data_IF_576643382720
#
_entry.id   IF_576643382720
#
_cell.length_a   1.000
_cell.length_b   1.000
_cell.length_c   1.000
_cell.angle_alpha   90.00
_cell.angle_beta   90.00
_cell.angle_gamma   90.00
#
_symmetry.space_group_name_H-M   'P 1'
#
loop_
_entity.id
_entity.type
_entity.pdbx_description
1 polymer ?
#
# COMPACT_ATOMS: atom_id res chain seq x y z
N UNK A 1 -13.28 31.19 18.20
CA UNK A 1 -13.13 29.78 18.90
C UNK A 1 -13.39 28.47 19.08
N UNK A 2 -15.24 28.36 18.38
CA UNK A 2 -15.84 27.46 18.15
C UNK A 2 -15.44 26.99 16.77
N UNK A 3 -15.27 27.93 15.43
CA UNK A 3 -14.65 26.91 14.66
C UNK A 3 -13.34 26.70 14.08
N UNK A 4 -12.61 27.33 15.32
CA UNK A 4 -11.29 26.42 15.53
C UNK A 4 -11.08 25.10 15.03
N UNK A 5 -12.13 24.76 17.50
CA UNK A 5 -12.44 23.65 17.52
C UNK A 5 -13.15 22.45 16.26
N UNK A 6 -13.98 23.23 15.30
CA UNK A 6 -14.88 22.27 14.54
C UNK A 6 -13.95 21.96 13.53
N UNK A 7 -12.42 23.17 13.04
CA UNK A 7 -11.01 22.42 12.13
C UNK A 7 -10.32 21.14 12.87
N UNK A 8 -9.83 21.44 14.34
CA UNK A 8 -9.01 20.41 14.74
C UNK A 8 -10.12 19.35 15.20
N UNK A 9 -11.44 19.56 15.66
CA UNK A 9 -12.08 17.93 15.66
C UNK A 9 -12.01 17.40 14.27
N UNK A 10 -12.50 18.04 13.43
CA UNK A 10 -12.52 17.37 11.73
C UNK A 10 -11.15 16.85 11.90
N UNK A 11 -9.70 17.69 11.77
CA UNK A 11 -8.50 17.38 11.47
C UNK A 11 -8.25 16.06 11.72
N UNK A 12 -8.03 15.91 13.60
CA UNK A 12 -8.41 15.39 14.39
C UNK A 12 -9.04 13.83 13.79
N UNK A 13 -10.24 14.19 14.01
CA UNK A 13 -10.91 12.82 13.00
C UNK A 13 -10.89 12.00 11.45
N UNK A 14 -10.03 12.85 10.74
CA UNK A 14 -9.67 12.53 9.16
C UNK A 14 -7.79 11.76 9.75
N UNK A 15 -7.13 12.26 10.75
CA UNK A 15 -6.10 11.58 11.65
C UNK A 15 -6.32 10.36 12.28
N UNK A 16 -6.89 10.76 12.81
CA UNK A 16 -7.75 9.29 13.42
C UNK A 16 -7.98 7.56 12.47
N UNK A 17 -8.91 8.45 11.45
CA UNK A 17 -9.43 7.66 10.69
C UNK A 17 -8.40 7.29 9.57
N UNK A 18 -7.16 7.38 9.44
CA UNK A 18 -5.67 7.08 8.77
C UNK A 18 -5.28 6.39 10.07
N UNK A 19 -5.58 5.48 11.06
CA UNK A 19 -4.67 4.12 11.44
C UNK A 19 -5.46 3.61 10.75
N UNK A 20 -5.25 3.09 9.58
CA UNK A 20 -5.33 2.10 8.80
C UNK A 20 -4.35 1.16 9.04
N UNK A 21 -4.75 -0.70 8.55
CA UNK A 21 -4.16 -1.66 8.65
C UNK A 21 -2.38 -0.87 7.67
N UNK A 22 -1.00 -1.73 8.11
CA UNK A 22 -0.26 -1.54 7.39
C UNK A 22 0.45 -2.49 7.80
N UNK A 23 0.95 -2.64 5.68
CA UNK A 23 1.74 -3.97 5.58
C UNK A 23 3.17 -3.46 5.51
N UNK A 24 4.11 -4.57 6.40
CA UNK A 24 5.50 -4.42 6.35
C UNK A 24 6.05 -5.41 5.30
N UNK A 25 7.20 -4.57 4.84
CA UNK A 25 7.83 -5.64 3.52
C UNK A 25 9.40 -5.48 4.56
N UNK A 26 10.34 -6.18 5.18
CA UNK A 26 11.44 -6.06 5.86
C UNK A 26 11.62 -4.07 6.95
N UNK A 27 12.26 -3.94 7.11
CA UNK A 27 11.91 -2.71 7.74
C UNK A 27 11.13 -1.22 7.25
N UNK A 28 10.39 -1.71 6.35
CA UNK A 28 9.43 -0.68 5.51
C UNK A 28 7.95 -1.12 5.68
N UNK A 29 7.27 -0.29 6.46
CA UNK A 29 5.63 -0.01 6.48
C UNK A 29 4.74 0.82 5.70
N UNK A 30 4.02 -0.06 5.28
CA UNK A 30 3.03 0.55 4.44
C UNK A 30 1.44 0.77 4.27
N UNK A 31 0.52 2.00 4.18
CA UNK A 31 -0.65 1.90 4.03
C UNK A 31 -1.68 0.58 3.41
N UNK A 32 -2.51 -0.12 4.35
CA UNK A 32 -2.98 -1.37 3.17
C UNK A 32 -4.08 -0.27 1.96
N UNK A 33 -4.18 0.50 1.81
CA UNK A 33 -4.99 1.30 1.04
C UNK A 33 -4.44 1.53 -0.38
N UNK A 34 -3.05 2.39 0.03
CA UNK A 34 -1.66 2.30 -1.08
C UNK A 34 -1.48 0.92 -1.40
N UNK A 35 -1.69 -0.25 -0.72
CA UNK A 35 -0.94 -1.67 -1.58
C UNK A 35 -1.98 -2.34 -2.02
N UNK A 36 -3.35 -2.26 -1.71
CA UNK A 36 -4.28 -2.78 -2.58
C UNK A 36 -4.04 -1.66 -4.40
N UNK A 37 -4.18 -0.22 -3.90
CA UNK A 37 -3.76 0.54 -4.88
C UNK A 37 -3.08 -0.22 -6.18
N UNK A 38 -1.74 -0.11 -5.14
CA UNK A 38 -0.68 -0.98 -6.38
C UNK A 38 -0.82 -2.13 -7.19
N UNK A 39 -1.53 -3.06 -6.29
CA UNK A 39 -1.99 -4.46 -7.09
C UNK A 39 -2.68 -4.17 -8.14
N UNK A 40 -3.56 -3.01 -7.86
CA UNK A 40 -4.60 -2.82 -9.01
C UNK A 40 -3.79 -2.37 -10.15
N UNK A 41 -2.87 -1.08 -9.84
CA UNK A 41 -1.85 -1.11 -11.08
C UNK A 41 -0.98 -1.96 -11.27
N UNK A 42 -0.49 -3.15 -10.74
CA UNK A 42 0.22 -4.13 -11.11
C UNK A 42 -0.65 -5.42 -11.54
N UNK A 43 -2.05 -5.65 -11.22
CA UNK A 43 -3.21 -6.43 -11.94
C UNK A 43 -3.97 -6.26 -13.26
N UNK A 44 -3.47 -4.97 -13.81
CA UNK A 44 -3.89 -4.93 -15.10
C UNK A 44 -2.92 -4.56 -15.64
N UNK A 45 -2.02 -5.56 -15.65
CA UNK A 45 -0.79 -6.02 -16.57
C UNK A 45 -1.06 -7.68 -16.62
N UNK A 46 -2.31 -8.19 -15.54
CA UNK A 46 -1.90 -9.37 -15.60
C UNK A 46 -2.66 -10.49 -15.97
N UNK A 47 -2.51 -10.23 -17.46
CA UNK A 47 -2.31 -11.00 -18.50
C UNK A 47 -1.56 -11.81 -18.66
N UNK A 48 -0.17 -11.48 -18.02
CA UNK A 48 1.51 -12.06 -18.39
C UNK A 48 2.02 -12.66 -17.41
N UNK A 49 2.27 -13.82 -17.05
CA UNK A 49 3.22 -14.89 -16.61
C UNK A 49 4.26 -14.17 -15.31
N UNK A 50 4.76 -14.68 -14.16
CA UNK A 50 5.40 -14.39 -13.44
C UNK A 50 6.86 -13.90 -13.48
N UNK A 51 6.73 -13.71 -14.81
CA UNK A 51 8.81 -13.27 -15.60
C UNK A 51 8.40 -12.09 -15.50
N UNK A 52 7.09 -11.21 -15.72
CA UNK A 52 6.62 -10.24 -16.10
C UNK A 52 7.06 -9.37 -14.60
N UNK A 53 6.81 -9.90 -13.25
CA UNK A 53 7.44 -8.49 -12.34
C UNK A 53 8.23 -7.41 -12.30
N UNK A 54 9.51 -7.49 -13.00
CA UNK A 54 10.09 -6.99 -13.59
C UNK A 54 9.33 -5.51 -14.13
N UNK A 55 9.14 -5.44 -15.56
CA UNK A 55 7.90 -4.72 -16.42
C UNK A 55 6.60 -4.33 -15.72
N UNK A 56 5.93 -4.96 -15.01
CA UNK A 56 4.97 -4.60 -13.95
C UNK A 56 5.01 -3.48 -12.96
N UNK A 57 6.49 -3.89 -12.52
CA UNK A 57 7.04 -2.96 -11.77
C UNK A 57 7.60 -1.49 -12.71
N UNK A 58 8.22 -1.54 -13.37
CA UNK A 58 8.88 -0.45 -14.32
C UNK A 58 7.21 0.44 -14.35
N UNK A 59 6.36 -0.07 -14.98
CA UNK A 59 5.17 0.27 -15.47
C UNK A 59 4.34 1.14 -14.27
N UNK A 60 4.60 0.35 -12.89
CA UNK A 60 3.91 0.94 -11.96
C UNK A 60 4.57 2.00 -11.49
N UNK A 61 5.98 2.14 -11.57
CA UNK A 61 6.85 3.22 -11.00
C UNK A 61 6.52 4.58 -12.38
N UNK A 62 6.62 4.21 -13.51
CA UNK A 62 5.91 5.50 -14.23
C UNK A 62 4.47 5.98 -14.49
N UNK A 63 3.64 4.97 -13.84
CA UNK A 63 2.49 5.14 -13.47
C UNK A 63 2.07 6.59 -12.72
N UNK A 64 1.23 7.71 -13.32
CA UNK A 64 1.20 8.65 -13.10
C UNK A 64 0.36 8.79 -11.46
N UNK A 65 -0.60 7.79 -11.19
CA UNK A 65 -1.33 6.97 -10.23
C UNK A 65 -1.18 6.21 -9.32
N UNK A 66 0.75 6.15 -9.49
CA UNK A 66 1.10 5.56 -8.18
C UNK A 66 0.80 6.26 -7.07
N UNK A 67 1.00 6.04 -5.84
CA UNK A 67 0.80 6.09 -4.41
C UNK A 67 2.26 6.91 -3.97
N UNK A 68 2.06 8.22 -3.71
CA UNK A 68 3.20 8.96 -3.25
C UNK A 68 3.78 7.99 -1.80
N UNK A 69 3.59 6.89 -1.27
CA UNK A 69 4.75 6.18 -0.55
C UNK A 69 5.16 5.24 -0.91
N UNK A 70 4.87 5.12 -2.82
CA UNK A 70 5.93 3.85 -3.23
C UNK A 70 6.94 4.91 -4.14
N UNK A 71 6.64 5.75 -4.13
CA UNK A 71 8.10 7.07 -5.01
C UNK A 71 9.50 6.61 -4.42
N UNK A 72 9.46 6.40 -3.10
CA UNK A 72 11.11 6.61 -2.83
C UNK A 72 11.11 4.62 -3.28
N UNK A 73 10.53 3.91 -3.34
CA UNK A 73 10.68 2.64 -3.27
C UNK A 73 11.00 2.80 -4.74
N UNK A 74 10.27 2.85 -5.90
CA UNK A 74 10.87 3.34 -7.37
C UNK A 74 12.49 3.83 -7.47
N UNK A 75 13.06 4.69 -6.73
CA UNK A 75 14.05 5.24 -6.46
C UNK A 75 15.47 4.06 -5.97
N UNK A 76 14.93 3.23 -5.42
CA UNK A 76 15.70 2.21 -4.99
C UNK A 76 16.05 1.25 -5.86
N UNK A 77 17.31 0.45 -5.27
CA UNK A 77 17.20 -0.76 -6.06
C UNK A 77 16.05 -1.78 -5.45
N UNK A 78 16.01 -2.77 -5.84
CA UNK A 78 15.10 -3.92 -5.16
C UNK A 78 13.69 -3.44 -5.37
N UNK A 79 13.14 -2.29 -6.01
CA UNK A 79 11.59 -2.56 -6.00
C UNK A 79 11.17 -3.38 -6.46
N UNK A 80 11.36 -4.39 -7.61
CA UNK A 80 10.53 -5.58 -8.12
C UNK A 80 10.10 -6.07 -6.85
N UNK A 81 11.28 -6.76 -6.07
CA UNK A 81 10.89 -7.11 -4.79
C UNK A 81 10.10 -6.79 -3.67
N UNK A 82 9.98 -5.41 -3.21
CA UNK A 82 9.09 -5.03 -2.62
C UNK A 82 8.15 -4.79 -3.20
N UNK A 83 7.48 -4.61 -4.14
CA UNK A 83 6.06 -4.36 -4.92
C UNK A 83 5.96 -5.77 -5.13
N UNK A 84 6.50 -6.44 -5.81
CA UNK A 84 5.75 -8.54 -5.62
C UNK A 84 5.56 -8.84 -3.97
N UNK A 85 6.06 -8.44 -3.27
CA UNK A 85 6.27 -9.05 -1.84
C UNK A 85 4.44 -8.32 -1.44
N UNK A 86 4.67 -7.09 -1.75
CA UNK A 86 3.62 -6.17 -0.84
C UNK A 86 2.39 -7.08 -1.75
N UNK A 87 2.53 -7.08 -3.13
CA UNK A 87 1.09 -7.68 -3.75
C UNK A 87 0.73 -8.78 -3.61
N UNK A 88 1.90 -10.35 -3.48
CA UNK A 88 1.91 -11.40 -2.83
C UNK A 88 1.05 -11.32 -1.40
N UNK A 89 1.60 -10.42 -0.37
CA UNK A 89 0.79 -10.76 0.90
C UNK A 89 -0.66 -10.28 1.30
N UNK A 90 -1.09 -9.00 0.01
CA UNK A 90 -2.46 -8.77 -0.27
C UNK A 90 -3.17 -10.02 -1.01
N UNK A 91 -2.83 -11.04 -1.95
CA UNK A 91 -3.30 -12.30 -2.68
C UNK A 91 -3.49 -13.05 -1.87
N UNK A 92 -4.99 -13.97 -1.82
CA UNK A 92 -6.21 -13.69 -3.42
C UNK A 92 -7.13 -12.59 -2.48
N UNK A 93 -6.97 -12.58 -1.57
CA UNK A 93 -8.19 -11.51 -1.17
C UNK A 93 -7.83 -10.96 0.27
N UNK A 94 -7.32 -9.74 0.77
CA UNK A 94 -7.39 -9.19 1.66
C UNK A 94 -7.05 -9.88 3.22
N UNK A 95 -6.23 -10.67 3.19
CA UNK A 95 -5.83 -11.40 4.62
C UNK A 95 -5.13 -10.04 5.67
N UNK A 96 -5.01 -8.93 5.47
CA UNK A 96 -4.62 -7.95 6.21
C UNK A 96 -6.06 -6.94 6.84
N UNK A 97 -7.32 -7.22 5.81
CA UNK A 97 -8.53 -6.86 6.68
C UNK A 97 -8.84 -7.46 7.46
N UNK A 98 -9.03 -8.71 7.61
CA UNK A 98 -9.19 -9.93 8.29
C UNK A 98 -8.17 -10.05 9.60
N UNK A 99 -6.77 -8.99 9.05
CA UNK A 99 -5.70 -9.24 10.10
C UNK A 99 -5.64 -10.96 10.07
N UNK A 100 -5.28 -11.71 8.89
CA UNK A 100 -5.01 -13.47 9.42
C UNK A 100 -3.60 -13.47 8.55
N UNK A 101 -2.97 -12.33 8.32
CA UNK A 101 -1.20 -11.92 7.98
C UNK A 101 -0.07 -11.70 8.86
N UNK A 102 0.35 -12.10 9.15
CA UNK A 102 1.58 -11.73 10.14
C UNK A 102 2.33 -9.95 9.92
N UNK A 103 2.22 -10.02 8.21
CA UNK A 103 2.87 -8.62 7.88
C UNK A 103 1.74 -7.55 7.63
N UNK A 104 0.56 -7.81 8.52
CA UNK A 104 -0.49 -6.60 8.59
C UNK A 104 -0.33 -5.80 10.18
N UNK A 105 -0.12 -4.70 10.54
CA UNK A 105 -0.04 -4.06 11.69
C UNK A 105 -1.00 -3.47 11.78
N UNK A 106 -1.97 -3.01 12.90
CA UNK A 106 -2.53 -1.41 13.25
C UNK A 106 -3.86 -2.34 13.64
N UNK A 107 -4.09 -3.21 13.35
CA UNK A 107 -5.65 -4.23 13.40
C UNK A 107 -5.87 -3.89 14.98
N UNK A 108 -7.23 -3.99 14.79
CA UNK A 108 -7.88 -3.67 16.19
C UNK A 108 -8.30 -5.19 16.58
N UNK A 109 -8.01 -5.53 17.60
CA UNK A 109 -8.03 -6.93 18.66
C UNK A 109 -9.72 -6.91 18.82
#
# INVERSE_FOLDING_TARGET
MRSLSVVVVLVLCVCSGALGVQVMVGDRSFPLEAVKQLKELMDLNDNISPRLAETSVVAACTNPLLPQVFRPVCQGKGAAIVFSNLVYITTPNDPCEICANPSCYGCLN
#
